data_IF_581258443854
#
_entry.id   IF_581258443854
#
_cell.length_a   1.000
_cell.length_b   1.000
_cell.length_c   1.000
_cell.angle_alpha   90.00
_cell.angle_beta   90.00
_cell.angle_gamma   90.00
#
_symmetry.space_group_name_H-M   'P 1'
#
loop_
_entity.id
_entity.type
_entity.pdbx_description
1 polymer ?
#
# COMPACT_ATOMS: atom_id res chain seq x y z
N UNK A 1 0.60 1.95 11.13
CA UNK A 1 0.81 1.14 10.39
C UNK A 1 -0.46 1.05 9.73
N UNK A 2 -0.57 1.03 8.19
CA UNK A 2 -2.18 1.20 7.33
C UNK A 2 -2.11 -0.01 6.30
N UNK A 3 -0.85 -0.07 5.53
CA UNK A 3 -0.50 -1.12 4.62
C UNK A 3 0.05 -2.52 5.10
N UNK A 4 -0.01 -3.34 4.52
CA UNK A 4 0.80 -4.39 4.80
C UNK A 4 0.40 -5.36 3.66
N UNK A 5 1.57 -6.07 3.15
CA UNK A 5 1.46 -6.75 2.06
C UNK A 5 2.81 -8.17 2.47
N UNK A 6 2.24 -8.95 2.33
CA UNK A 6 3.13 -10.49 2.83
C UNK A 6 3.43 -11.61 1.29
N UNK A 7 4.65 -11.74 1.94
CA UNK A 7 5.40 -12.79 0.79
C UNK A 7 6.29 -13.48 0.91
N UNK A 8 5.48 -14.96 0.99
CA UNK A 8 6.70 -16.02 1.96
C UNK A 8 6.67 -15.52 3.73
N UNK A 9 8.21 -15.43 3.66
CA UNK A 9 8.72 -15.00 4.97
C UNK A 9 9.07 -13.62 5.06
N UNK A 10 8.56 -12.65 4.16
CA UNK A 10 8.61 -11.54 4.33
C UNK A 10 7.37 -10.72 3.84
N UNK A 11 7.78 -9.71 5.29
CA UNK A 11 6.58 -8.74 5.58
C UNK A 11 6.57 -7.44 5.02
N UNK A 12 5.98 -6.45 4.20
CA UNK A 12 6.08 -5.12 3.87
C UNK A 12 4.82 -4.49 4.90
N UNK A 13 5.73 -3.62 5.23
CA UNK A 13 4.74 -2.85 6.43
C UNK A 13 4.45 -1.23 5.69
N UNK A 14 3.79 -0.64 5.62
CA UNK A 14 3.51 1.24 5.08
C UNK A 14 3.09 1.57 6.59
N UNK A 15 3.91 2.95 6.58
CA UNK A 15 3.48 3.87 7.51
C UNK A 15 2.58 4.89 6.48
N UNK A 16 1.62 5.38 7.20
CA UNK A 16 1.12 6.39 6.73
C UNK A 16 1.76 7.61 7.65
N UNK A 17 2.78 7.55 8.40
CA UNK A 17 3.22 8.60 9.08
C UNK A 17 4.33 8.08 10.23
N UNK A 18 5.01 8.68 10.45
CA UNK A 18 5.53 9.62 9.63
C UNK A 18 6.32 9.88 8.70
N UNK A 19 5.45 11.26 7.98
CA UNK A 19 6.18 11.65 6.47
C UNK A 19 7.48 12.11 6.73
N UNK A 20 8.47 12.06 7.03
CA UNK A 20 10.07 12.87 6.96
C UNK A 20 10.65 13.28 6.23
N UNK A 21 10.18 14.53 6.04
CA UNK A 21 10.74 15.70 4.88
C UNK A 21 10.21 15.33 3.36
N UNK A 22 9.17 14.65 3.49
CA UNK A 22 7.81 14.58 2.20
C UNK A 22 8.36 12.77 1.58
N UNK A 23 8.99 12.24 2.83
CA UNK A 23 9.37 10.60 2.18
C UNK A 23 8.52 9.29 2.69
N UNK A 24 7.69 8.77 2.55
CA UNK A 24 6.96 7.65 3.48
C UNK A 24 7.96 6.63 3.74
N UNK A 25 7.62 5.84 4.45
CA UNK A 25 8.60 5.00 5.51
C UNK A 25 7.48 3.75 4.95
N UNK A 26 8.60 2.78 4.39
CA UNK A 26 8.12 1.29 3.74
C UNK A 26 8.97 0.43 4.98
N UNK A 27 8.65 -0.77 5.84
CA UNK A 27 9.24 -1.74 6.61
C UNK A 27 9.42 -2.84 5.47
N UNK A 28 10.52 -3.82 5.25
CA UNK A 28 10.62 -4.98 5.15
C UNK A 28 10.64 -6.12 6.21
N UNK A 29 10.00 -6.57 6.77
CA UNK A 29 10.34 -7.57 7.64
C UNK A 29 10.43 -9.22 7.33
N UNK A 30 11.59 -9.60 7.80
CA UNK A 30 12.00 -10.85 8.02
C UNK A 30 11.25 -11.46 9.25
N UNK A 31 10.46 -12.75 8.70
CA UNK A 31 9.47 -13.26 9.75
C UNK A 31 10.01 -14.76 10.04
N UNK A 32 10.14 -14.84 11.08
CA UNK A 32 9.78 -16.48 11.45
C UNK A 32 8.87 -17.05 12.16
N UNK A 33 8.36 -18.51 12.20
CA UNK A 33 7.47 -18.71 13.40
C UNK A 33 7.88 -18.37 14.63
N UNK A 34 7.16 -18.04 15.74
CA UNK A 34 7.51 -18.50 16.97
C UNK A 34 6.72 -19.77 17.74
N UNK A 35 6.04 -19.40 17.46
CA UNK A 35 4.35 -20.74 17.58
C UNK A 35 3.58 -20.90 16.62
N UNK A 36 2.39 -21.81 17.09
CA UNK A 36 1.18 -21.89 15.88
C UNK A 36 0.82 -20.41 15.49
N UNK A 37 0.96 -19.54 16.70
CA UNK A 37 0.24 -18.18 16.23
C UNK A 37 1.01 -16.84 16.22
N UNK A 38 2.04 -17.07 16.34
CA UNK A 38 2.88 -16.12 16.58
C UNK A 38 4.10 -16.29 15.39
N UNK A 39 4.43 -14.78 14.79
CA UNK A 39 5.74 -14.83 14.12
C UNK A 39 6.50 -13.83 15.23
N UNK A 40 8.21 -14.01 14.68
CA UNK A 40 8.74 -13.30 15.33
C UNK A 40 10.10 -12.74 14.18
N UNK A 41 10.46 -11.92 14.25
CA UNK A 41 11.39 -11.22 13.55
C UNK A 41 12.64 -12.42 13.57
N UNK A 42 13.63 -12.58 12.43
CA UNK A 42 14.42 -13.78 12.08
C UNK A 42 15.91 -12.95 12.50
N UNK A 43 16.61 -13.72 13.38
CA UNK A 43 17.75 -12.94 14.00
C UNK A 43 18.77 -13.78 13.63
N UNK A 44 18.83 -14.54 11.97
CA UNK A 44 19.80 -15.17 11.46
C UNK A 44 20.25 -14.19 10.21
N UNK A 45 19.83 -13.23 10.16
CA UNK A 45 19.69 -12.36 9.35
C UNK A 45 19.24 -11.36 9.23
N UNK A 46 19.67 -9.69 8.43
CA UNK A 46 19.10 -8.85 8.68
C UNK A 46 17.32 -8.87 8.98
N UNK A 47 16.80 -8.53 10.25
CA UNK A 47 15.76 -8.50 11.08
C UNK A 47 14.84 -7.74 10.05
N UNK A 48 15.25 -6.59 9.55
CA UNK A 48 14.41 -5.88 8.69
C UNK A 48 15.18 -4.82 8.04
N UNK A 49 14.67 -4.38 6.91
CA UNK A 49 15.42 -3.30 5.75
C UNK A 49 13.92 -1.98 6.01
N UNK A 50 14.66 -0.57 5.99
CA UNK A 50 14.00 0.99 5.79
C UNK A 50 14.27 1.04 4.59
N UNK A 51 13.07 1.28 4.06
CA UNK A 51 12.95 2.29 2.60
C UNK A 51 12.42 3.29 2.47
N UNK A 52 12.72 4.46 2.02
CA UNK A 52 11.96 5.77 2.15
C UNK A 52 11.46 6.06 0.61
N UNK A 53 9.97 6.31 0.43
CA UNK A 53 9.66 6.48 -0.73
C UNK A 53 9.13 7.92 -0.91
N UNK A 54 9.48 8.37 -1.89
CA UNK A 54 9.33 10.31 -2.75
C UNK A 54 7.42 9.43 -3.65
N UNK A 55 6.62 9.91 -2.56
CA UNK A 55 4.95 9.55 -2.50
C UNK A 55 4.66 11.10 -3.20
N UNK A 56 5.17 12.09 -2.86
CA UNK A 56 4.64 13.53 -3.45
C UNK A 56 4.01 13.90 -1.92
N UNK A 57 4.90 13.52 -0.58
CA UNK A 57 4.39 13.98 0.60
C UNK A 57 3.22 13.24 1.31
N UNK A 58 2.48 12.17 0.67
CA UNK A 58 1.21 11.27 0.82
C UNK A 58 2.31 10.35 1.99
N UNK A 59 1.89 9.21 3.03
CA UNK A 59 1.81 8.42 3.60
C UNK A 59 1.10 7.25 2.63
N UNK A 60 1.63 5.88 3.18
CA UNK A 60 1.30 4.62 2.67
C UNK A 60 -0.22 4.22 3.37
N UNK A 61 -1.07 3.95 2.98
CA UNK A 61 -2.23 3.51 3.12
C UNK A 61 -2.71 1.63 3.12
N UNK A 62 -2.15 1.65 1.69
CA UNK A 62 -2.40 -0.06 1.64
C UNK A 62 -1.21 -0.71 0.49
N UNK A 63 -1.06 -1.93 0.50
CA UNK A 63 0.33 -2.68 0.03
C UNK A 63 -0.46 -4.08 -0.65
N UNK A 64 -0.45 -3.75 -1.95
CA UNK A 64 -0.26 -5.08 -2.55
C UNK A 64 0.62 -5.40 -3.39
N UNK A 65 0.69 -6.65 -3.56
CA UNK A 65 2.19 -7.49 -4.51
C UNK A 65 1.05 -7.77 -5.93
N UNK A 66 2.03 -7.27 -6.90
CA UNK A 66 1.56 -7.88 -8.23
C UNK A 66 2.44 -8.35 -9.34
N UNK A 67 2.30 -9.93 -9.15
CA UNK A 67 3.57 -10.66 -9.48
C UNK A 67 4.81 -10.03 -8.91
N UNK A 68 5.80 -9.59 -9.18
CA UNK A 68 7.10 -9.41 -8.15
C UNK A 68 7.18 -7.65 -7.93
N UNK A 69 6.21 -6.84 -8.49
CA UNK A 69 6.52 -5.26 -8.11
C UNK A 69 4.93 -4.96 -6.78
N UNK A 70 5.50 -3.89 -6.00
CA UNK A 70 4.64 -3.74 -5.03
C UNK A 70 4.13 -2.42 -5.20
N UNK A 71 2.41 -2.61 -5.01
CA UNK A 71 1.58 -1.52 -5.68
C UNK A 71 1.42 -1.02 -4.28
N UNK A 72 1.29 0.23 -4.42
CA UNK A 72 0.94 1.02 -2.80
C UNK A 72 0.76 2.09 -2.80
N UNK A 73 -0.89 2.30 -2.21
CA UNK A 73 -2.08 3.13 -2.36
C UNK A 73 -1.27 4.04 -1.61
N UNK A 74 -1.02 5.69 -1.87
CA UNK A 74 -0.33 6.68 -1.05
C UNK A 74 -1.84 7.70 -0.89
N UNK A 75 -2.07 7.89 0.67
CA UNK A 75 -2.85 9.77 0.87
C UNK A 75 -2.19 10.28 1.97
N UNK A 76 -3.31 11.07 2.21
CA UNK A 76 -2.75 12.25 3.24
C UNK A 76 -2.37 11.90 4.55
N UNK A 77 -1.53 12.11 5.19
CA UNK A 77 -0.87 11.62 6.45
C UNK A 77 -2.00 11.83 7.45
N UNK A 78 -2.57 13.07 7.28
CA UNK A 78 -3.56 13.66 8.30
C UNK A 78 -5.06 12.67 7.81
N UNK A 79 -5.93 12.96 8.98
CA UNK A 79 -7.13 12.91 8.17
C UNK A 79 -7.91 14.05 8.15
N UNK A 80 -7.24 14.35 6.91
CA UNK A 80 -7.78 15.80 5.71
C UNK A 80 -8.41 14.85 4.27
N UNK A 81 -9.55 15.58 3.81
CA UNK A 81 -9.47 15.10 2.28
C UNK A 81 -8.45 15.57 1.15
N UNK A 82 -8.37 14.94 0.79
CA UNK A 82 -7.17 14.94 -0.48
C UNK A 82 -7.33 13.28 -0.87
N UNK A 83 -6.72 13.30 -2.80
CA UNK A 83 -6.72 12.47 -3.76
C UNK A 83 -5.62 11.69 -2.97
N UNK A 84 -6.07 10.35 -3.28
CA UNK A 84 -4.95 9.46 -3.35
C UNK A 84 -4.63 9.17 -4.77
N UNK A 85 -3.18 8.60 -4.55
CA UNK A 85 -2.43 8.02 -5.44
C UNK A 85 -1.94 6.54 -5.54
N UNK A 86 -2.37 6.05 -6.52
CA UNK A 86 -1.56 4.39 -6.73
C UNK A 86 -0.04 4.90 -7.32
N UNK A 87 0.59 3.63 -6.85
CA UNK A 87 2.37 4.23 -7.55
C UNK A 87 2.64 2.14 -7.58
N UNK A 88 3.54 2.01 -8.42
CA UNK A 88 4.28 1.10 -8.52
C UNK A 88 5.74 1.22 -8.07
N UNK A 89 6.55 0.26 -6.72
CA UNK A 89 7.61 -0.38 -6.36
C UNK A 89 7.85 -1.30 -7.80
N UNK A 90 8.70 -1.41 -8.92
CA UNK A 90 9.06 -2.57 -9.45
C UNK A 90 10.19 -3.18 -9.04
N UNK A 91 9.61 -4.38 -8.96
CA UNK A 91 10.45 -5.83 -8.33
C UNK A 91 11.16 -6.10 -7.09
N UNK A 92 10.17 -5.02 -6.36
CA UNK A 92 10.43 -5.38 -4.77
C UNK A 92 10.57 -6.70 -4.17
N UNK A 93 9.85 -7.86 -4.58
CA UNK A 93 9.62 -9.21 -4.54
C UNK A 93 11.61 -9.93 -4.74
N UNK A 94 12.10 -9.31 -5.86
CA UNK A 94 13.20 -9.55 -5.93
C UNK A 94 14.37 -9.28 -5.41
N UNK A 95 13.91 -7.80 -4.68
CA UNK A 95 15.22 -7.32 -3.54
C UNK A 95 15.63 -5.99 -4.14
N UNK A 96 15.29 -4.53 -3.16
CA UNK A 96 15.40 -3.49 -3.40
C UNK A 96 17.22 -3.28 -3.04
N UNK A 97 18.00 -2.81 -4.37
CA UNK A 97 19.24 -1.58 -3.29
C UNK A 97 18.82 -1.07 -3.03
N UNK A 98 19.36 -0.22 -2.02
CA UNK A 98 19.19 0.58 -1.24
C UNK A 98 18.56 1.14 -0.44
N UNK A 99 18.16 2.51 -0.17
CA UNK A 99 16.75 2.74 0.78
C UNK A 99 16.05 4.25 0.49
N UNK A 100 16.71 4.61 -0.59
CA UNK A 100 15.85 5.68 -1.26
C UNK A 100 15.15 5.39 -2.60
N UNK A 101 13.67 5.58 -2.65
CA UNK A 101 12.82 5.29 -3.81
C UNK A 101 11.92 6.39 -4.55
N UNK A 102 11.96 6.63 -5.98
CA UNK A 102 10.99 6.86 -6.31
C UNK A 102 10.03 6.32 -7.16
N UNK A 103 8.89 5.80 -6.38
CA UNK A 103 7.97 4.79 -7.05
C UNK A 103 7.41 5.19 -8.27
N UNK A 104 7.43 4.73 -9.39
CA UNK A 104 6.54 5.15 -10.34
C UNK A 104 4.85 5.34 -10.35
N UNK A 105 4.29 6.60 -10.53
CA UNK A 105 2.58 6.95 -10.45
C UNK A 105 2.32 6.02 -11.49
N UNK A 106 1.09 5.60 -11.18
CA UNK A 106 0.33 4.84 -12.10
C UNK A 106 -1.52 5.66 -12.03
N UNK A 107 -1.86 5.73 -11.05
CA UNK A 107 -3.04 6.43 -11.00
C UNK A 107 -3.41 7.32 -10.63
N UNK A 108 -4.10 8.25 -10.58
CA UNK A 108 -4.46 9.51 -9.68
C UNK A 108 -5.96 9.18 -9.40
N UNK A 109 -6.50 8.58 -8.16
CA UNK A 109 -7.73 8.21 -7.94
C UNK A 109 -8.49 9.73 -7.48
N UNK A 110 -8.52 9.91 -8.87
CA UNK A 110 -10.05 11.05 -8.81
C UNK A 110 -11.19 11.10 -8.49
N UNK A 111 -11.56 11.07 -7.10
CA UNK A 111 -12.96 11.26 -6.27
C UNK A 111 -13.63 12.38 -7.26
N UNK A 112 -14.78 12.18 -8.35
CA UNK A 112 -15.89 12.96 -8.49
C UNK A 112 -16.37 14.21 -7.58
N UNK A 113 -16.35 13.57 -6.05
CA UNK A 113 -16.71 13.92 -4.82
C UNK A 113 -15.92 14.69 -4.12
N UNK A 114 -14.33 13.90 -3.95
CA UNK A 114 -12.99 14.90 -3.62
C UNK A 114 -13.31 14.53 -1.94
N UNK A 115 -14.21 13.69 -1.45
CA UNK A 115 -14.23 13.38 0.02
C UNK A 115 -14.25 11.68 0.48
N UNK A 116 -13.85 11.08 -1.04
CA UNK A 116 -14.09 9.55 -0.68
C UNK A 116 -12.55 9.33 -0.69
N UNK A 117 -11.77 9.06 1.13
CA UNK A 117 -10.79 8.70 1.49
C UNK A 117 -10.37 6.78 0.93
N UNK A 118 -9.66 6.97 -0.31
CA UNK A 118 -9.39 5.49 -0.70
C UNK A 118 -8.36 4.99 0.59
N UNK A 119 -8.51 3.72 1.01
CA UNK A 119 -8.08 3.13 2.17
C UNK A 119 -7.51 1.87 1.75
N UNK A 120 -8.16 1.21 1.10
CA UNK A 120 -7.58 -0.66 1.01
C UNK A 120 -7.99 -0.86 -1.10
N UNK A 121 -7.13 -1.48 -0.62
CA UNK A 121 -6.62 -2.36 -2.45
C UNK A 121 -6.18 -3.83 -2.26
N UNK A 122 -7.40 -4.35 -3.52
CA UNK A 122 -6.66 -5.79 -3.63
C UNK A 122 -6.67 -6.09 -5.14
N UNK A 123 -6.23 -7.11 -5.82
CA UNK A 123 -6.08 -7.61 -6.88
C UNK A 123 -6.93 -8.36 -7.29
N UNK A 124 -7.91 -8.54 -8.46
CA UNK A 124 -9.23 -9.30 -8.97
C UNK A 124 -8.92 -10.05 -10.24
N UNK A 125 -9.80 -10.56 -10.91
CA UNK A 125 -9.79 -11.11 -12.17
C UNK A 125 -8.22 -11.81 -12.45
N UNK A 126 -7.80 -12.49 -11.77
CA UNK A 126 -6.62 -13.16 -12.28
C UNK A 126 -5.77 -12.23 -11.94
N UNK A 127 -5.26 -10.93 -11.10
CA UNK A 127 -4.60 -10.40 -10.82
C UNK A 127 -4.42 -9.53 -12.27
N UNK A 128 -5.68 -9.11 -12.42
CA UNK A 128 -5.53 -8.33 -13.96
C UNK A 128 -6.29 -7.03 -14.13
N UNK A 129 -6.83 -7.10 -12.53
CA UNK A 129 -7.75 -5.27 -12.12
C UNK A 129 -7.48 -5.22 -10.80
N UNK A 130 -7.44 -3.77 -10.16
CA UNK A 130 -6.87 -3.79 -9.05
C UNK A 130 -8.82 -2.83 -8.53
N UNK A 131 -8.92 -3.81 -7.40
CA UNK A 131 -10.32 -3.34 -6.54
C UNK A 131 -9.77 -2.32 -5.44
N UNK A 132 -10.22 -1.08 -5.37
CA UNK A 132 -9.88 -0.17 -4.21
C UNK A 132 -11.67 0.13 -3.50
N UNK A 133 -11.28 0.31 -2.02
CA UNK A 133 -12.44 0.63 -1.52
C UNK A 133 -12.03 2.08 -0.65
N UNK A 134 -13.16 2.58 0.33
CA UNK A 134 -13.38 4.07 0.78
C UNK A 134 -13.90 3.84 2.36
N UNK A 135 -12.72 4.30 2.93
CA UNK A 135 -13.31 4.76 4.51
C UNK A 135 -14.63 5.35 4.63
N UNK A 136 -14.22 5.98 4.10
CA UNK A 136 -15.59 7.22 4.22
C UNK A 136 -16.45 7.25 2.33
N UNK A 137 -17.27 6.46 2.28
CA UNK A 137 -18.15 6.70 0.76
C UNK A 137 -18.56 7.14 0.77
N UNK A 138 -19.12 7.85 -0.18
CA UNK A 138 -20.18 8.84 -0.84
C UNK A 138 -21.66 7.79 -0.04
N UNK A 139 -22.80 8.90 0.00
CA UNK A 139 -23.92 8.41 0.65
C UNK A 139 -24.05 7.20 -0.26
N UNK A 140 -24.56 8.20 -1.74
CA UNK A 140 -24.77 7.15 -3.10
C UNK A 140 -24.25 5.87 -2.99
N UNK A 141 -22.86 5.41 -2.57
CA UNK A 141 -22.07 4.02 -3.11
C UNK A 141 -22.79 3.22 -1.61
N UNK A 142 -23.22 3.69 -0.72
CA UNK A 142 -23.21 2.71 0.53
C UNK A 142 -25.27 2.38 -0.06
N UNK A 143 -25.38 1.06 0.17
CA UNK A 143 -26.61 0.48 -0.59
C UNK A 143 -26.76 -0.98 0.91
N UNK A 144 -27.71 -0.48 1.71
CA UNK A 144 -27.83 -1.17 3.01
C UNK A 144 -27.13 -1.88 4.33
N UNK A 145 -26.32 -2.83 3.50
CA UNK A 145 -25.52 -3.57 4.15
C UNK A 145 -24.41 -4.05 2.77
N UNK A 146 -23.91 -3.36 1.75
CA UNK A 146 -22.43 -3.15 1.16
C UNK A 146 -22.91 -1.75 1.25
N UNK A 147 -21.39 -1.97 0.50
CA UNK A 147 -20.74 -0.83 -0.28
C UNK A 147 -19.90 -0.79 -1.42
N UNK A 148 -20.29 0.41 -2.50
CA UNK A 148 -19.61 -0.20 -3.42
C UNK A 148 -18.34 0.41 -3.74
N UNK A 149 -17.49 -0.73 -4.79
CA UNK A 149 -16.20 -0.75 -4.57
C UNK A 149 -15.72 -0.19 -6.26
N UNK A 150 -14.28 0.69 -6.51
CA UNK A 150 -14.12 0.79 -7.92
C UNK A 150 -13.67 -0.30 -8.15
N UNK A 151 -13.60 -0.35 -9.61
CA UNK A 151 -12.37 -1.55 -10.31
C UNK A 151 -11.72 -1.05 -11.32
N UNK A 152 -10.51 -1.17 -11.40
CA UNK A 152 -9.60 -0.06 -12.35
C UNK A 152 -8.69 -1.30 -12.97
N UNK A 153 -8.52 -0.78 -14.50
CA UNK A 153 -7.62 -2.07 -15.36
C UNK A 153 -5.91 -1.50 -15.02
N UNK A 154 -5.29 -2.18 -14.23
CA UNK A 154 -3.93 -2.27 -14.14
C UNK A 154 -3.19 -1.74 -15.46
N UNK A 155 -2.51 -0.34 -15.86
CA UNK A 155 -1.66 -0.17 -16.44
C UNK A 155 -0.50 -1.46 -17.04
N UNK A 156 0.22 -1.54 -17.92
CA UNK A 156 1.20 -2.57 -18.28
C UNK A 156 2.46 -1.88 -17.58
#
# INVERSE_FOLDING_TARGET
IEGIAVAADRVFVGLRGPVLRGWALLLELFLTADDEATLKLDKSRDRYRKYWLDLGGHGIRDLCFAGSDLLILAGPTLDIDGLAHLYRLPAALRGLEGHWFTPEPLLELLDQYRSQKAEGMTLVADDSQLMVVYDAPDPGRIQDTSVLADIFALPD
#
